data_IF_607350123255
#
_entry.id   IF_607350123255
#
_cell.length_a   1.000
_cell.length_b   1.000
_cell.length_c   1.000
_cell.angle_alpha   90.00
_cell.angle_beta   90.00
_cell.angle_gamma   90.00
#
_symmetry.space_group_name_H-M   'P 1'
#
loop_
_entity.id
_entity.type
_entity.pdbx_description
1 polymer ?
#
# COMPACT_ATOMS: atom_id res chain seq x y z
N UNK A 1 -8.58 15.65 2.40
CA UNK A 1 -9.27 13.80 2.55
C UNK A 1 -7.82 12.50 2.98
N UNK A 2 -7.10 13.28 2.24
CA UNK A 2 -5.54 11.93 2.17
C UNK A 2 -5.02 12.08 4.21
N UNK A 3 -5.17 12.23 5.16
CA UNK A 3 -5.07 12.52 6.47
C UNK A 3 -6.68 12.78 7.36
N UNK A 4 -7.82 12.54 6.06
CA UNK A 4 -9.09 12.21 7.12
C UNK A 4 -8.77 9.95 7.29
N UNK A 5 -8.83 9.35 6.25
CA UNK A 5 -8.18 8.13 6.04
C UNK A 5 -7.39 7.46 7.10
N UNK A 6 -6.19 8.66 7.28
CA UNK A 6 -5.51 7.89 8.10
C UNK A 6 -5.77 8.27 10.03
N UNK A 7 -6.85 9.11 10.04
CA UNK A 7 -7.29 9.33 11.39
C UNK A 7 -8.23 8.04 11.87
N UNK A 8 -8.75 7.58 10.86
CA UNK A 8 -9.61 6.49 11.16
C UNK A 8 -9.01 5.14 11.45
N UNK A 9 -8.10 4.75 11.41
CA UNK A 9 -7.27 3.71 11.66
C UNK A 9 -6.64 3.75 14.00
N UNK A 10 -7.72 4.55 14.27
CA UNK A 10 -7.60 3.87 16.05
C UNK A 10 -8.28 3.02 16.07
N UNK A 11 -7.66 1.73 16.07
CA UNK A 11 -7.33 0.80 17.04
C UNK A 11 -6.36 -0.78 16.51
N UNK A 12 -5.25 -0.50 17.95
CA UNK A 12 -4.55 -1.72 17.30
C UNK A 12 -3.40 -2.01 16.47
N UNK A 13 -1.97 -1.29 16.75
CA UNK A 13 -0.82 -2.14 16.12
C UNK A 13 0.30 -1.08 15.88
N UNK A 14 0.93 -1.19 16.63
CA UNK A 14 1.99 0.21 16.30
C UNK A 14 2.50 0.09 15.10
N UNK A 15 2.73 1.05 14.02
CA UNK A 15 3.49 0.80 13.22
C UNK A 15 5.19 1.10 13.80
N UNK A 16 6.42 0.69 13.03
CA UNK A 16 7.32 0.77 13.39
C UNK A 16 7.40 2.88 12.86
N UNK A 17 8.37 3.29 13.48
CA UNK A 17 8.15 4.40 13.47
C UNK A 17 6.92 5.18 13.27
N UNK A 18 5.95 4.85 14.10
CA UNK A 18 4.46 5.38 13.69
C UNK A 18 4.41 6.67 14.72
N UNK A 19 4.93 6.47 15.64
CA UNK A 19 5.25 7.95 16.61
C UNK A 19 6.65 8.79 16.31
N UNK A 20 7.22 8.12 15.55
CA UNK A 20 8.55 8.86 14.75
C UNK A 20 7.64 9.95 13.46
N UNK A 21 6.97 9.14 12.88
CA UNK A 21 6.36 9.76 11.83
C UNK A 21 5.43 10.49 12.04
N UNK A 22 4.39 10.34 13.17
CA UNK A 22 3.52 10.97 13.92
C UNK A 22 4.23 12.41 14.80
N UNK A 23 5.54 12.27 15.06
CA UNK A 23 6.05 13.53 15.53
C UNK A 23 6.69 14.13 14.03
N UNK A 24 7.39 13.63 13.36
CA UNK A 24 7.46 14.50 12.08
C UNK A 24 6.48 15.21 11.56
N UNK A 25 5.11 14.30 11.09
CA UNK A 25 4.06 15.25 10.84
C UNK A 25 3.79 16.24 11.74
N UNK A 26 4.00 16.13 13.08
CA UNK A 26 3.34 17.04 14.04
C UNK A 26 4.23 18.49 13.96
N UNK A 27 5.63 18.21 14.11
CA UNK A 27 6.45 19.12 13.23
C UNK A 27 6.41 19.68 12.16
N UNK A 28 6.20 19.06 10.82
CA UNK A 28 5.89 19.40 10.03
C UNK A 28 4.81 20.22 9.67
N UNK A 29 3.52 20.20 10.62
CA UNK A 29 2.04 20.40 11.08
C UNK A 29 2.90 21.66 11.63
N UNK A 30 3.40 21.56 12.89
CA UNK A 30 3.91 22.63 13.68
C UNK A 30 4.69 23.80 12.64
N UNK A 31 5.41 23.83 11.83
CA UNK A 31 6.15 24.29 10.60
C UNK A 31 5.61 25.00 9.81
N UNK A 32 4.30 24.03 9.21
CA UNK A 32 3.40 25.26 8.26
C UNK A 32 2.49 25.87 9.01
N UNK A 33 2.13 25.64 10.38
CA UNK A 33 0.80 26.44 10.92
C UNK A 33 2.14 27.65 11.69
N UNK A 34 3.45 27.67 12.06
CA UNK A 34 4.16 28.87 12.26
C UNK A 34 4.49 29.93 10.94
N UNK A 35 4.68 28.92 9.34
CA UNK A 35 4.42 29.90 8.41
C UNK A 35 3.58 30.34 8.09
N UNK A 36 2.41 29.89 8.75
CA UNK A 36 1.36 30.64 8.03
C UNK A 36 0.92 31.74 8.91
N UNK A 37 1.34 31.68 10.67
CA UNK A 37 1.50 32.76 11.39
C UNK A 37 2.54 33.69 10.79
N UNK A 38 3.20 33.81 10.83
CA UNK A 38 4.39 34.10 10.44
C UNK A 38 4.15 35.18 8.87
N UNK A 39 3.85 34.58 7.82
CA UNK A 39 3.00 34.66 6.60
C UNK A 39 1.95 36.05 7.06
N UNK A 40 0.65 35.84 7.99
CA UNK A 40 -0.34 36.34 8.59
C UNK A 40 1.00 37.98 9.02
N UNK A 41 1.23 37.89 9.97
CA UNK A 41 2.04 38.92 10.73
C UNK A 41 2.71 39.42 9.66
N UNK A 42 3.78 39.18 8.82
CA UNK A 42 4.03 39.58 7.65
C UNK A 42 3.40 40.88 7.00
N UNK A 43 2.42 40.13 6.62
CA UNK A 43 1.22 40.14 5.95
C UNK A 43 0.30 41.81 6.58
N UNK A 44 0.39 41.53 7.47
CA UNK A 44 -0.11 42.73 8.78
C UNK A 44 0.72 43.88 8.87
N UNK A 45 2.39 43.60 8.90
CA UNK A 45 2.78 44.40 8.98
C UNK A 45 2.87 45.51 7.74
N UNK A 46 3.27 44.42 6.73
CA UNK A 46 3.33 45.62 5.47
C UNK A 46 1.98 46.35 5.28
N UNK A 47 0.39 45.74 5.54
CA UNK A 47 -0.59 46.31 5.40
C UNK A 47 -0.56 47.52 6.14
N UNK A 48 -0.02 47.67 7.76
CA UNK A 48 -0.16 48.43 8.57
C UNK A 48 1.03 49.52 7.80
N UNK A 49 2.34 49.09 7.50
CA UNK A 49 3.00 50.01 7.12
C UNK A 49 2.62 51.06 5.89
N UNK A 50 1.95 50.57 4.62
CA UNK A 50 1.43 51.28 3.85
C UNK A 50 -0.16 51.99 4.20
N UNK A 51 -1.07 51.87 5.13
CA UNK A 51 -1.73 52.41 5.37
C UNK A 51 -1.06 53.35 6.37
N UNK A 52 -0.26 53.60 7.39
CA UNK A 52 0.31 54.72 8.13
C UNK A 52 0.92 55.76 6.62
N UNK A 53 1.71 55.36 5.71
CA UNK A 53 2.58 56.20 4.41
C UNK A 53 1.11 57.02 4.13
N UNK A 54 -0.10 56.32 3.85
CA UNK A 54 -1.35 56.73 3.57
C UNK A 54 -2.34 58.00 4.50
N UNK A 55 -1.68 58.00 5.82
CA UNK A 55 -2.24 58.18 6.62
C UNK A 55 -3.76 58.02 7.18
N UNK A 56 -3.87 56.58 6.80
CA UNK A 56 -5.57 55.55 7.26
C UNK A 56 -5.38 55.27 8.22
N UNK A 57 -6.01 55.42 8.90
CA UNK A 57 -6.36 54.03 10.02
C UNK A 57 -5.81 52.93 9.91
N UNK A 58 -5.35 52.01 11.26
CA UNK A 58 -4.69 50.18 11.12
C UNK A 58 -6.22 49.71 10.39
N UNK A 59 -6.16 48.87 9.21
CA UNK A 59 -7.19 48.30 8.82
C UNK A 59 -6.87 46.64 9.93
N UNK A 60 -8.23 45.86 10.70
CA UNK A 60 -8.16 45.03 11.34
C UNK A 60 -8.32 43.59 9.66
N UNK A 61 -7.44 43.37 9.24
CA UNK A 61 -7.98 42.74 7.77
C UNK A 61 -8.16 40.83 8.71
N UNK A 62 -9.37 41.09 9.04
CA UNK A 62 -9.73 39.43 8.90
C UNK A 62 -10.24 38.98 8.04
N UNK A 63 -9.80 38.02 7.13
CA UNK A 63 -9.32 37.55 5.87
C UNK A 63 -11.21 37.48 5.74
N UNK A 64 -12.07 38.31 4.92
CA UNK A 64 -13.53 38.19 4.47
C UNK A 64 -13.98 36.70 4.92
N UNK A 65 -15.35 36.70 5.68
CA UNK A 65 -16.12 35.30 5.34
C UNK A 65 -16.29 34.87 4.27
N UNK A 66 -16.42 35.70 3.27
CA UNK A 66 -16.53 35.36 1.32
C UNK A 66 -14.85 34.22 1.46
N UNK A 67 -13.54 35.00 1.71
CA UNK A 67 -12.17 34.30 1.32
C UNK A 67 -12.22 32.77 1.39
N UNK A 68 -13.13 32.70 2.91
CA UNK A 68 -12.76 30.97 3.23
C UNK A 68 -13.89 30.23 2.84
N UNK A 69 -15.09 30.90 1.87
CA UNK A 69 -16.11 30.15 1.35
C UNK A 69 -15.66 30.10 -0.32
N UNK A 70 -15.14 30.88 -0.77
CA UNK A 70 -14.59 30.82 -1.93
C UNK A 70 -13.65 29.67 -2.20
N UNK A 71 -12.77 29.89 -1.46
CA UNK A 71 -11.57 28.93 -1.33
C UNK A 71 -12.41 27.08 -0.55
N UNK A 72 -12.99 27.11 -0.15
CA UNK A 72 -13.66 25.97 0.06
C UNK A 72 -14.70 25.41 -0.79
N UNK A 73 -15.63 26.49 -2.12
CA UNK A 73 -15.95 26.10 -3.34
C UNK A 73 -15.28 25.85 -4.09
N UNK A 74 -14.07 26.62 -4.03
CA UNK A 74 -12.96 25.85 -5.13
C UNK A 74 -12.49 24.73 -5.31
N UNK A 75 -12.31 24.84 -3.64
CA UNK A 75 -11.73 23.20 -3.36
C UNK A 75 -12.78 21.86 -3.86
N UNK A 76 -13.85 22.21 -3.43
CA UNK A 76 -15.11 21.61 -3.36
C UNK A 76 -15.14 21.29 -4.57
N UNK A 77 -14.92 21.78 -5.71
CA UNK A 77 -15.66 21.52 -7.39
C UNK A 77 -13.54 21.15 -7.62
N UNK A 78 -12.93 21.87 -7.29
CA UNK A 78 -10.96 21.06 -7.98
C UNK A 78 -10.70 19.86 -7.73
N UNK A 79 -11.44 19.40 -6.23
CA UNK A 79 -10.40 18.07 -5.42
C UNK A 79 -11.38 17.14 -6.37
N UNK A 80 -13.18 17.07 -6.60
CA UNK A 80 -13.31 15.96 -7.27
C UNK A 80 -12.47 16.01 -8.59
N UNK A 81 -12.52 16.81 -9.36
CA UNK A 81 -12.01 17.19 -10.87
C UNK A 81 -10.64 16.02 -10.72
N UNK A 82 -9.92 16.74 -9.54
CA UNK A 82 -8.00 16.23 -9.85
C UNK A 82 -8.19 14.67 -9.53
N UNK A 83 -8.61 14.33 -9.02
CA UNK A 83 -9.44 12.98 -8.18
C UNK A 83 -9.75 12.18 -9.52
N UNK A 84 -11.04 12.75 -10.13
CA UNK A 84 -11.55 12.30 -11.32
C UNK A 84 -10.23 11.87 -12.36
N UNK A 85 -9.74 13.00 -12.58
CA UNK A 85 -8.16 12.99 -13.51
C UNK A 85 -6.99 12.03 -13.33
N UNK A 86 -6.94 11.24 -11.92
CA UNK A 86 -6.15 10.49 -11.25
C UNK A 86 -6.05 9.54 -11.37
N UNK A 87 -7.93 8.57 -11.17
CA UNK A 87 -8.44 7.50 -11.22
C UNK A 87 -8.39 7.33 -12.31
N UNK A 88 -8.52 8.11 -13.43
CA UNK A 88 -9.18 7.99 -15.15
C UNK A 88 -7.83 7.57 -15.36
N UNK A 89 -6.91 8.17 -14.61
CA UNK A 89 -5.47 8.13 -15.50
C UNK A 89 -4.99 6.41 -15.95
N UNK A 90 -4.92 6.39 -16.97
CA UNK A 90 -3.87 5.09 -17.26
C UNK A 90 -2.81 4.93 -16.33
N UNK A 91 -2.26 5.67 -16.52
CA UNK A 91 -0.58 5.58 -15.73
C UNK A 91 -0.66 5.51 -13.85
N UNK A 92 -2.09 5.61 -13.83
CA UNK A 92 -1.79 5.58 -12.49
C UNK A 92 -1.07 4.67 -11.46
N UNK A 93 -0.90 4.80 -10.31
CA UNK A 93 -0.35 3.61 -9.46
C UNK A 93 -1.24 2.75 -9.32
N UNK A 94 -0.11 1.63 -9.63
CA UNK A 94 -0.94 0.01 -9.74
C UNK A 94 -0.82 -0.51 -7.87
N UNK A 95 0.21 -0.13 -7.23
CA UNK A 95 1.07 -0.47 -6.25
C UNK A 95 -0.47 0.48 -5.01
N UNK A 96 -1.09 -0.53 -4.00
CA UNK A 96 -1.90 0.14 -2.72
C UNK A 96 -3.25 0.49 -3.64
N UNK A 97 -3.64 -0.21 -4.94
CA UNK A 97 -5.21 0.33 -5.46
C UNK A 97 -5.97 -1.00 -5.19
N UNK A 98 -6.96 -0.88 -5.57
CA UNK A 98 -8.23 -1.41 -4.98
C UNK A 98 -7.90 -2.37 -6.44
N UNK A 99 -7.73 -4.34 -6.49
CA UNK A 99 -8.03 -5.12 -7.26
C UNK A 99 -8.42 -4.82 -8.73
N UNK A 100 -10.18 -4.44 -8.36
CA UNK A 100 -11.34 -4.12 -9.60
C UNK A 100 -10.87 -3.05 -9.66
N UNK A 101 -10.92 -1.84 -9.47
CA UNK A 101 -10.33 -0.88 -9.93
C UNK A 101 -9.20 -0.68 -10.91
N UNK A 102 -7.72 -1.84 -10.54
CA UNK A 102 -7.11 -1.38 -11.22
C UNK A 102 -7.27 -2.51 -12.90
N UNK A 103 -7.73 -3.45 -12.30
CA UNK A 103 -7.89 -4.63 -13.37
C UNK A 103 -8.90 -4.45 -14.29
N UNK A 104 -10.39 -3.98 -14.07
CA UNK A 104 -11.26 -3.68 -14.66
C UNK A 104 -11.54 -2.49 -15.16
N UNK A 105 -11.47 -1.27 -14.30
CA UNK A 105 -11.44 0.25 -14.76
C UNK A 105 -10.43 0.43 -15.61
N UNK A 106 -8.98 0.38 -15.37
CA UNK A 106 -7.76 1.37 -15.75
C UNK A 106 -7.09 0.35 -16.85
N UNK A 107 -6.49 -0.87 -16.74
CA UNK A 107 -6.18 -1.58 -17.68
C UNK A 107 -7.19 -3.02 -18.33
N UNK A 108 -8.33 -2.88 -18.23
CA UNK A 108 -9.35 -4.13 -18.74
C UNK A 108 -8.55 -5.20 -19.05
N UNK A 109 -7.95 -6.13 -17.79
CA UNK A 109 -7.19 -7.04 -18.23
C UNK A 109 -7.91 -7.82 -16.94
N UNK A 110 -7.69 -9.01 -16.82
CA UNK A 110 -8.42 -10.03 -16.04
C UNK A 110 -7.09 -10.30 -14.92
N UNK A 111 -5.81 -10.31 -15.16
CA UNK A 111 -4.76 -10.13 -14.50
C UNK A 111 -4.12 -8.86 -13.86
N UNK A 112 -3.98 -8.59 -12.92
CA UNK A 112 -2.91 -7.48 -12.27
C UNK A 112 -1.73 -7.06 -13.09
N UNK A 113 -1.45 -5.87 -13.81
CA UNK A 113 0.33 -6.34 -14.50
C UNK A 113 0.78 -6.45 -13.22
N UNK A 114 1.22 -5.56 -12.25
CA UNK A 114 1.93 -6.21 -11.29
C UNK A 114 2.56 -7.93 -10.65
N UNK A 115 1.03 -8.75 -11.16
CA UNK A 115 1.56 -9.88 -10.48
C UNK A 115 1.72 -10.54 -12.00
N UNK A 116 0.96 -10.16 -13.07
CA UNK A 116 1.67 -10.46 -14.52
C UNK A 116 3.33 -10.66 -14.61
N UNK A 117 3.54 -9.34 -14.36
CA UNK A 117 4.98 -8.66 -14.76
C UNK A 117 5.81 -9.91 -13.97
N UNK A 118 5.83 -9.71 -12.45
CA UNK A 118 6.46 -10.11 -11.79
C UNK A 118 6.93 -11.81 -11.92
N UNK A 119 5.63 -12.62 -12.29
CA UNK A 119 5.07 -13.94 -12.60
C UNK A 119 6.41 -14.19 -14.11
N UNK A 120 5.93 -12.96 -15.06
CA UNK A 120 6.79 -13.39 -16.17
C UNK A 120 8.66 -13.13 -16.23
N UNK A 121 9.08 -12.28 -15.11
CA UNK A 121 10.75 -12.04 -14.42
C UNK A 121 11.03 -13.36 -14.04
N UNK A 122 10.17 -13.87 -13.54
CA UNK A 122 10.46 -15.28 -12.66
C UNK A 122 9.89 -16.98 -13.52
N UNK A 123 10.04 -16.78 -14.41
CA UNK A 123 9.17 -17.87 -15.28
C UNK A 123 10.36 -18.53 -15.80
N UNK A 124 11.87 -18.14 -15.78
CA UNK A 124 13.09 -18.86 -16.59
C UNK A 124 13.77 -19.30 -15.04
N UNK A 125 13.75 -18.54 -13.73
CA UNK A 125 14.07 -18.98 -12.43
C UNK A 125 13.82 -19.45 -11.73
N UNK A 126 12.90 -20.43 -11.88
CA UNK A 126 12.59 -21.11 -11.31
C UNK A 126 13.29 -21.99 -10.34
N UNK A 127 14.41 -22.48 -10.12
CA UNK A 127 15.53 -22.95 -9.96
C UNK A 127 16.36 -22.44 -8.83
N UNK A 128 16.12 -21.35 -8.91
CA UNK A 128 16.98 -20.03 -8.37
C UNK A 128 16.43 -20.78 -6.38
N UNK A 129 17.26 -20.90 -5.79
CA UNK A 129 17.14 -20.92 -3.88
C UNK A 129 16.45 -20.22 -3.56
N UNK A 130 15.57 -20.57 -2.89
CA UNK A 130 14.80 -19.67 -1.72
C UNK A 130 14.30 -18.54 -2.31
N UNK A 131 13.34 -18.69 -3.71
CA UNK A 131 12.24 -17.93 -4.11
C UNK A 131 11.21 -16.99 -2.95
N UNK A 132 10.86 -16.36 -2.57
CA UNK A 132 9.97 -15.81 -1.68
C UNK A 132 10.62 -16.04 0.23
N UNK A 133 11.28 -16.99 0.15
CA UNK A 133 12.17 -16.50 1.02
C UNK A 133 13.19 -15.64 1.81
N UNK A 134 14.01 -15.64 0.65
CA UNK A 134 15.25 -14.65 0.42
C UNK A 134 14.95 -12.99 0.29
N UNK A 135 15.44 -12.44 1.46
CA UNK A 135 15.41 -11.04 1.03
C UNK A 135 15.86 -10.09 0.00
N UNK A 136 16.05 -9.40 -1.36
CA UNK A 136 17.01 -8.93 -2.13
C UNK A 136 17.14 -7.20 -2.09
N UNK A 137 18.10 -6.84 -2.71
CA UNK A 137 18.39 -5.63 -2.00
C UNK A 137 16.66 -4.52 -1.99
N UNK A 138 16.60 -3.98 -1.15
CA UNK A 138 15.29 -3.07 -0.75
C UNK A 138 15.33 -2.03 -1.47
N UNK A 139 16.87 -1.24 -2.44
CA UNK A 139 16.62 -0.36 -3.52
C UNK A 139 16.03 -0.57 -5.01
N UNK A 140 16.92 -1.99 -5.05
CA UNK A 140 16.38 -2.64 -6.38
C UNK A 140 15.00 -2.69 -6.33
N UNK A 141 14.15 -3.08 -5.04
CA UNK A 141 12.80 -3.86 -4.98
C UNK A 141 12.14 -2.51 -5.25
N UNK A 142 12.56 -1.15 -4.77
CA UNK A 142 11.90 -0.21 -4.74
C UNK A 142 12.10 0.52 -6.10
N UNK A 143 13.38 -0.20 -7.14
CA UNK A 143 13.30 0.58 -8.71
C UNK A 143 12.12 0.22 -9.29
N UNK A 144 12.05 -1.40 -8.80
CA UNK A 144 11.03 -2.18 -9.91
C UNK A 144 9.42 -2.00 -9.31
N UNK A 145 9.08 -1.85 -8.01
CA UNK A 145 7.75 -0.95 -7.93
C UNK A 145 7.42 0.16 -8.20
N UNK A 146 8.25 1.21 -9.01
CA UNK A 146 8.10 2.57 -9.20
C UNK A 146 8.17 2.21 -10.56
N UNK A 147 8.67 1.67 -11.06
CA UNK A 147 8.89 1.20 -12.43
C UNK A 147 7.77 0.50 -13.11
N UNK A 148 6.88 -0.51 -12.33
CA UNK A 148 5.73 -0.97 -12.29
C UNK A 148 4.25 -0.20 -12.72
N UNK A 149 4.86 0.78 -11.24
CA UNK A 149 3.96 1.60 -11.01
C UNK A 149 3.86 2.89 -12.35
N UNK A 150 4.69 3.01 -12.85
CA UNK A 150 4.51 3.99 -13.86
C UNK A 150 4.55 3.32 -15.06
N UNK A 151 4.43 1.89 -15.42
CA UNK A 151 4.62 1.18 -16.42
C UNK A 151 5.38 0.97 -17.03
N UNK A 152 6.21 1.65 -16.89
CA UNK A 152 7.73 2.16 -17.78
C UNK A 152 8.26 0.50 -18.38
N UNK A 153 7.40 -0.49 -18.45
CA UNK A 153 8.45 -1.68 -18.52
C UNK A 153 8.22 -2.48 -19.64
N UNK A 154 8.83 -2.69 -20.61
CA UNK A 154 8.44 -3.51 -21.89
C UNK A 154 7.98 -4.85 -21.08
N UNK A 155 6.91 -5.91 -21.99
CA UNK A 155 6.10 -7.17 -21.13
C UNK A 155 7.13 -8.23 -21.97
N UNK A 156 8.45 -7.66 -22.62
CA UNK A 156 9.58 -8.43 -23.15
C UNK A 156 10.81 -8.38 -22.55
N UNK A 157 10.98 -7.20 -21.70
CA UNK A 157 12.33 -7.09 -20.64
C UNK A 157 12.58 -8.58 -19.63
N UNK A 158 13.11 -8.54 -19.55
CA UNK A 158 14.09 -9.59 -18.61
C UNK A 158 14.66 -9.60 -17.43
N UNK A 159 15.02 -10.30 -16.73
CA UNK A 159 15.60 -10.24 -15.34
C UNK A 159 17.15 -9.64 -15.52
N UNK A 160 18.07 -9.83 -16.64
CA UNK A 160 19.22 -9.70 -17.07
C UNK A 160 19.32 -8.02 -17.26
N UNK A 161 18.28 -7.65 -17.82
CA UNK A 161 18.18 -6.52 -18.85
C UNK A 161 18.35 -4.92 -17.55
N UNK A 162 17.55 -5.57 -16.50
CA UNK A 162 17.50 -4.26 -15.08
C UNK A 162 18.39 -4.78 -13.60
N UNK A 163 19.59 -6.24 -14.33
CA UNK A 163 20.35 -6.76 -12.97
C UNK A 163 20.17 -6.85 -11.84
N UNK A 164 18.85 -7.39 -12.42
CA UNK A 164 17.77 -7.55 -11.00
C UNK A 164 18.42 -9.60 -10.82
N UNK A 165 18.23 -10.31 -9.52
CA UNK A 165 18.10 -11.09 -8.93
C UNK A 165 16.79 -11.39 -9.37
N UNK A 166 16.27 -13.19 -9.29
CA UNK A 166 14.76 -13.09 -9.24
C UNK A 166 14.01 -13.20 -7.71
N UNK A 167 15.19 -12.69 -6.48
CA UNK A 167 14.55 -12.57 -5.50
C UNK A 167 13.66 -10.81 -5.52
N UNK A 168 14.28 -10.01 -6.61
CA UNK A 168 13.68 -8.69 -6.51
C UNK A 168 12.32 -9.05 -7.22
N UNK A 169 11.84 -9.46 -8.12
CA UNK A 169 10.39 -9.74 -8.44
C UNK A 169 9.73 -10.50 -7.58
N UNK A 170 10.35 -11.47 -6.98
CA UNK A 170 9.66 -12.25 -5.89
C UNK A 170 9.34 -11.21 -4.40
N UNK A 171 9.80 -10.64 -4.08
CA UNK A 171 9.94 -9.88 -2.96
C UNK A 171 8.36 -8.39 -3.37
N UNK A 172 8.91 -7.94 -4.73
CA UNK A 172 7.86 -6.92 -5.18
C UNK A 172 6.62 -7.43 -5.21
N UNK A 173 6.14 -9.40 -5.97
CA UNK A 173 5.35 -9.44 -5.91
C UNK A 173 4.36 -9.84 -4.41
N UNK A 174 5.16 -10.25 -3.56
CA UNK A 174 4.81 -9.88 -1.99
C UNK A 174 4.51 -8.34 -1.40
N UNK A 175 5.08 -7.64 -1.77
CA UNK A 175 5.18 -6.11 -1.48
C UNK A 175 3.43 -6.00 -2.01
N UNK A 176 3.40 -6.47 -3.78
CA UNK A 176 1.80 -5.55 -4.64
C UNK A 176 0.83 -6.45 -3.52
N UNK A 177 1.09 -7.23 -3.43
CA UNK A 177 0.08 -8.61 -2.68
C UNK A 177 -0.49 -7.93 -1.42
N UNK A 178 0.63 -7.60 -0.18
CA UNK A 178 0.28 -6.95 0.82
C UNK A 178 -0.02 -5.48 0.82
N UNK A 179 0.11 -4.92 -0.48
CA UNK A 179 -0.34 -3.64 -0.12
C UNK A 179 -2.07 -3.66 -0.77
N UNK A 180 -2.31 -4.75 -1.36
CA UNK A 180 -3.51 -4.38 -1.42
C UNK A 180 -4.91 -3.80 -0.64
N UNK A 181 -5.79 -2.84 -0.41
CA UNK A 181 -6.62 -2.18 0.47
C UNK A 181 -7.39 -3.80 0.77
N UNK A 182 -7.73 -4.65 -0.34
CA UNK A 182 -8.76 -5.53 0.02
C UNK A 182 -7.66 -7.18 -0.38
N UNK A 183 -7.66 -7.63 0.75
CA UNK A 183 -6.39 -9.16 0.66
C UNK A 183 -6.90 -9.82 -0.56
N UNK A 184 -6.15 -10.44 -1.15
CA UNK A 184 -6.48 -10.94 -2.40
C UNK A 184 -7.73 -12.11 -2.26
N UNK A 185 -7.60 -12.51 -1.12
CA UNK A 185 -8.29 -13.86 -0.42
C UNK A 185 -9.54 -13.09 0.09
N UNK A 186 -9.81 -12.14 -0.07
CA UNK A 186 -11.11 -11.04 0.09
C UNK A 186 -11.12 -10.72 1.81
N UNK A 187 -11.59 -9.47 2.87
CA UNK A 187 -11.45 -9.71 3.91
C UNK A 187 -12.79 -10.01 4.30
N UNK A 188 -13.87 -10.13 3.74
CA UNK A 188 -15.16 -10.47 3.95
C UNK A 188 -15.22 -12.21 4.23
N UNK A 189 -14.24 -12.70 3.39
CA UNK A 189 -13.84 -14.32 3.81
C UNK A 189 -13.08 -14.54 4.79
N UNK A 190 -12.35 -13.57 5.74
CA UNK A 190 -11.73 -14.14 6.93
C UNK A 190 -11.73 -14.89 7.31
N UNK A 191 -12.99 -14.61 8.10
CA UNK A 191 -13.43 -15.40 9.33
C UNK A 191 -13.99 -16.84 8.93
N UNK A 192 -14.04 -17.62 7.37
CA UNK A 192 -14.28 -18.01 6.97
C UNK A 192 -13.32 -18.80 6.93
N UNK A 193 -12.00 -18.48 6.12
CA UNK A 193 -10.82 -18.77 6.53
C UNK A 193 -10.60 -19.17 7.73
N UNK A 194 -10.42 -18.52 8.54
CA UNK A 194 -10.09 -18.77 9.66
C UNK A 194 -10.47 -19.91 10.42
N UNK A 195 -11.87 -20.73 9.87
CA UNK A 195 -12.38 -22.05 10.29
C UNK A 195 -11.78 -22.97 9.19
N UNK A 196 -11.21 -23.00 8.72
CA UNK A 196 -10.37 -24.17 8.10
C UNK A 196 -9.31 -25.30 9.16
N UNK A 197 -8.53 -24.55 9.46
CA UNK A 197 -7.98 -25.19 10.28
C UNK A 197 -8.57 -25.87 11.26
N UNK A 198 -9.53 -25.41 11.97
CA UNK A 198 -10.68 -26.47 13.28
C UNK A 198 -11.01 -27.53 12.76
N UNK A 199 -11.34 -27.67 11.54
CA UNK A 199 -11.87 -29.28 10.53
C UNK A 199 -11.16 -30.25 11.02
N UNK A 200 -11.82 -31.31 11.29
CA UNK A 200 -11.36 -32.48 11.59
C UNK A 200 -10.46 -33.29 10.77
N UNK A 201 -11.40 -33.52 9.15
CA UNK A 201 -10.52 -34.28 8.38
C UNK A 201 -9.78 -33.15 6.97
N UNK A 202 -9.22 -33.40 6.84
CA UNK A 202 -8.15 -33.04 5.30
C UNK A 202 -9.49 -32.80 4.10
N UNK A 203 -10.34 -34.27 4.00
CA UNK A 203 -11.56 -34.02 2.72
C UNK A 203 -11.96 -32.62 3.13
N UNK A 204 -12.72 -32.49 4.37
CA UNK A 204 -13.37 -31.26 4.63
C UNK A 204 -12.87 -30.13 4.91
N UNK A 205 -11.68 -29.93 4.78
CA UNK A 205 -10.79 -28.44 4.94
C UNK A 205 -10.74 -28.51 2.93
N UNK A 206 -10.43 -29.67 2.85
CA UNK A 206 -10.25 -29.14 0.64
C UNK A 206 -11.79 -28.68 -0.06
N UNK A 207 -13.15 -29.58 0.84
CA UNK A 207 -13.81 -28.91 0.53
C UNK A 207 -14.46 -27.54 0.21
N UNK A 208 -14.05 -26.92 2.04
CA UNK A 208 -14.03 -25.85 2.64
C UNK A 208 -13.13 -24.82 1.64
N UNK A 209 -11.95 -25.43 1.03
CA UNK A 209 -11.30 -24.15 0.73
C UNK A 209 -11.65 -23.92 -0.53
N UNK A 210 -12.51 -25.25 -1.47
CA UNK A 210 -13.12 -24.87 -2.74
C UNK A 210 -14.42 -24.68 -2.33
N UNK A 211 -15.46 -24.44 -1.62
CA UNK A 211 -16.43 -23.28 -1.74
C UNK A 211 -16.43 -21.75 -1.61
N UNK A 212 -14.95 -21.51 -0.52
CA UNK A 212 -14.44 -20.22 -0.70
C UNK A 212 -13.84 -19.45 -1.63
N UNK A 213 -13.16 -20.43 -2.51
CA UNK A 213 -12.59 -20.51 -3.84
C UNK A 213 -13.37 -19.89 -4.86
N UNK A 214 -14.79 -20.54 -4.37
CA UNK A 214 -16.24 -20.40 -5.68
C UNK A 214 -16.59 -19.05 -5.21
N UNK A 215 -16.61 -18.72 -4.06
CA UNK A 215 -17.17 -17.23 -3.56
C UNK A 215 -16.73 -16.30 -3.78
N UNK A 216 -15.04 -15.81 -4.42
CA UNK A 216 -14.33 -15.01 -4.44
C UNK A 216 -14.93 -14.09 -5.97
N UNK A 217 -14.15 -12.99 -5.74
CA UNK A 217 -14.92 -12.10 -6.85
C UNK A 217 -14.54 -12.17 -7.62
N UNK A 218 -14.48 -12.48 -9.08
CA UNK A 218 -14.08 -12.81 -10.66
C UNK A 218 -12.41 -12.35 -10.40
N UNK A 219 -12.31 -11.48 -10.26
CA UNK A 219 -10.95 -10.84 -10.43
C UNK A 219 -9.85 -11.77 -9.48
N UNK A 220 -10.33 -11.33 -8.35
CA UNK A 220 -9.72 -12.46 -7.09
C UNK A 220 -9.33 -13.47 -7.72
N UNK A 221 -10.24 -14.67 -8.31
CA UNK A 221 -10.36 -15.79 -8.05
C UNK A 221 -8.73 -15.50 -9.91
N UNK A 222 -9.46 -15.01 -10.57
CA UNK A 222 -8.28 -14.96 -11.78
C UNK A 222 -6.86 -14.99 -11.29
N UNK A 223 -6.64 -13.60 -10.34
CA UNK A 223 -5.42 -13.35 -9.94
C UNK A 223 -5.06 -14.59 -9.01
N UNK A 224 -5.57 -14.59 -7.98
CA UNK A 224 -5.53 -16.01 -7.45
C UNK A 224 -4.92 -17.49 -7.88
N UNK A 225 -5.36 -17.55 -8.84
CA UNK A 225 -5.57 -18.96 -9.68
C UNK A 225 -4.06 -18.60 -10.55
N UNK A 226 -4.40 -17.42 -11.18
CA UNK A 226 -2.98 -17.45 -11.80
C UNK A 226 -1.54 -17.52 -11.04
N UNK A 227 -1.82 -16.70 -10.02
CA UNK A 227 -0.34 -16.97 -8.52
C UNK A 227 -0.46 -18.77 -8.24
N UNK A 228 -1.11 -19.18 -7.44
CA UNK A 228 -1.24 -20.64 -7.34
C UNK A 228 -0.04 -21.44 -8.42
N UNK A 229 -0.76 -21.27 -10.23
CA UNK A 229 -0.65 -21.78 -11.02
C UNK A 229 1.09 -22.15 -11.23
N UNK A 230 1.65 -20.63 -10.69
CA UNK A 230 2.81 -20.31 -10.92
C UNK A 230 3.66 -20.85 -9.54
N UNK A 231 2.83 -20.73 -8.15
CA UNK A 231 3.68 -21.50 -6.77
C UNK A 231 3.21 -23.11 -7.01
N UNK A 232 2.78 -23.50 -7.72
CA UNK A 232 3.07 -24.96 -7.80
C UNK A 232 4.04 -25.49 -8.86
N UNK A 233 4.33 -24.72 -9.50
CA UNK A 233 5.56 -25.05 -10.62
C UNK A 233 6.84 -24.26 -9.85
N UNK A 234 7.07 -23.21 -9.16
CA UNK A 234 7.80 -23.45 -8.08
C UNK A 234 8.12 -24.69 -7.35
N UNK A 235 6.53 -25.01 -6.66
CA UNK A 235 6.81 -26.19 -5.65
C UNK A 235 7.44 -27.42 -6.08
N UNK A 236 7.07 -27.77 -7.80
CA UNK A 236 7.74 -28.81 -8.70
C UNK A 236 9.11 -28.96 -8.20
N UNK A 237 9.83 -27.78 -8.31
CA UNK A 237 11.83 -27.88 -8.22
C UNK A 237 12.24 -27.42 -7.52
N UNK A 238 11.28 -27.61 -6.15
CA UNK A 238 11.66 -27.96 -5.00
C UNK A 238 12.95 -29.05 -4.71
N UNK A 239 13.09 -29.77 -5.96
CA UNK A 239 14.52 -30.41 -5.17
C UNK A 239 15.90 -29.82 -5.29
N UNK A 240 16.04 -28.53 -6.16
CA UNK A 240 17.16 -27.75 -6.55
C UNK A 240 16.40 -26.11 -5.42
N UNK A 241 15.06 -25.61 -5.98
CA UNK A 241 15.13 -24.23 -4.92
C UNK A 241 14.84 -24.17 -3.39
N UNK A 242 14.62 -25.61 -2.94
CA UNK A 242 14.79 -25.40 -1.45
C UNK A 242 12.85 -24.86 -1.22
N UNK A 243 12.34 -24.68 -2.43
CA UNK A 243 11.14 -24.41 -1.85
C UNK A 243 9.58 -25.55 -1.90
N UNK A 244 9.40 -26.10 -1.03
CA UNK A 244 8.22 -26.80 -0.85
C UNK A 244 6.67 -26.16 -0.92
N UNK A 245 5.51 -26.89 -1.00
CA UNK A 245 4.59 -25.68 -0.53
C UNK A 245 4.45 -25.65 0.70
N UNK A 246 4.99 -26.12 1.57
CA UNK A 246 4.79 -25.68 2.92
C UNK A 246 5.74 -24.90 2.97
N UNK A 247 6.91 -24.43 2.61
CA UNK A 247 8.17 -23.29 2.64
C UNK A 247 7.27 -21.94 2.19
N UNK A 248 6.61 -22.07 0.94
CA UNK A 248 5.98 -21.30 0.16
C UNK A 248 4.80 -20.62 0.54
N UNK A 249 4.05 -21.63 1.55
CA UNK A 249 2.90 -21.34 2.38
C UNK A 249 3.04 -20.38 3.71
N UNK A 250 3.81 -20.47 4.28
CA UNK A 250 5.15 -19.54 5.18
C UNK A 250 5.25 -18.39 4.69
N UNK A 251 5.85 -18.07 3.51
CA UNK A 251 6.76 -17.08 2.64
C UNK A 251 5.57 -16.06 2.69
N UNK A 252 4.81 -16.69 1.96
CA UNK A 252 3.51 -15.67 0.90
C UNK A 252 2.22 -15.98 1.86
N UNK A 253 1.70 -16.75 2.38
CA UNK A 253 0.35 -16.86 3.36
C UNK A 253 0.21 -15.70 3.93
N UNK A 254 1.17 -14.59 4.44
CA UNK A 254 0.20 -13.58 5.47
C UNK A 254 0.29 -12.36 4.04
N UNK A 255 0.54 -12.26 2.78
CA UNK A 255 0.23 -11.51 1.52
C UNK A 255 -0.92 -11.72 1.49
N UNK A 256 -1.87 -13.40 1.20
CA UNK A 256 -2.75 -13.33 0.83
C UNK A 256 -3.79 -13.22 1.48
N UNK A 257 -3.31 -13.64 2.77
CA UNK A 257 -4.66 -13.23 4.43
C UNK A 257 -3.78 -12.94 5.07
N UNK A 258 -4.31 -11.81 5.85
CA UNK A 258 -3.67 -11.39 7.20
C UNK A 258 -3.77 -11.76 8.41
N UNK A 259 -2.76 -12.24 8.90
CA UNK A 259 -2.60 -12.98 10.44
C UNK A 259 -3.11 -11.87 11.45
N UNK A 260 -4.07 -12.22 12.26
CA UNK A 260 -4.27 -11.38 12.93
C UNK A 260 -3.32 -11.26 14.42
N UNK A 261 -2.99 -10.03 14.45
CA UNK A 261 -2.08 -9.86 15.69
C UNK A 261 -2.52 -9.90 17.21
N UNK A 262 -1.68 -10.91 17.89
CA UNK A 262 -1.79 -11.24 19.63
C UNK A 262 -1.43 -10.20 20.33
N UNK A 263 -2.31 -9.56 20.89
CA UNK A 263 -1.76 -8.38 21.65
C UNK A 263 -1.35 -8.79 22.65
N UNK A 264 0.17 -9.10 23.14
CA UNK A 264 0.73 -8.68 24.79
C UNK A 264 2.02 -8.20 24.48
N UNK A 265 2.02 -6.60 25.19
CA UNK A 265 2.81 -6.13 25.71
C UNK A 265 2.99 -6.25 27.35
N UNK A 266 4.18 -7.09 27.91
CA UNK A 266 4.72 -6.77 28.92
C UNK A 266 5.70 -5.17 28.78
N UNK A 267 5.61 -4.46 29.56
CA UNK A 267 6.73 -3.40 29.67
C UNK A 267 7.75 -3.86 30.50
N UNK A 268 9.13 -4.03 30.06
CA UNK A 268 10.07 -3.67 31.08
C UNK A 268 10.00 -2.02 31.85
N UNK A 269 9.74 -2.05 33.04
CA UNK A 269 10.11 -0.57 33.61
C UNK A 269 11.70 -0.31 33.73
N UNK A 270 11.33 1.13 32.76
CA UNK A 270 12.13 2.08 32.55
C UNK A 270 12.62 3.47 33.53
N UNK A 271 11.95 3.44 34.90
CA UNK A 271 11.95 4.31 35.23
C UNK A 271 11.83 4.10 36.79
N UNK A 272 13.15 3.33 37.42
CA UNK A 272 13.29 3.52 38.46
C UNK A 272 14.83 3.92 38.59
N UNK A 273 15.08 5.16 38.66
CA UNK A 273 16.28 5.81 39.28
C UNK A 273 16.23 7.33 39.10
N UNK A 274 15.95 8.06 39.82
CA UNK A 274 16.49 9.22 40.68
C UNK A 274 15.27 9.96 41.46
N UNK A 275 16.28 9.87 42.54
CA UNK A 275 15.83 10.21 44.07
C UNK A 275 14.17 11.55 43.99
#
# INVERSE_FOLDING_TARGET
LFLYRFRSRSDSGAVPNYDERCRELEDIRGECDQARILHRDNYITETNRIASEAQASPVSVAPPPLFYHDIEQYLSYRIPEIKNRLDTNKLAPSFYCDLSEHCLKRIQRPIAYPIEFCIHLLKDSLQEEGLFRIAPAQIKQKKLMTELDLQLIDKNSRLEDFGYDAHVPASTLKQYLRGLPDCLLTNALIPDWNKIPLLSTEADRVQRIGQLINQLPKVNYDNLRYLIRFLSDVARHSSVNKMTASNLSICIGSNLYPKEQSSNFSTPNLYANSS
#
